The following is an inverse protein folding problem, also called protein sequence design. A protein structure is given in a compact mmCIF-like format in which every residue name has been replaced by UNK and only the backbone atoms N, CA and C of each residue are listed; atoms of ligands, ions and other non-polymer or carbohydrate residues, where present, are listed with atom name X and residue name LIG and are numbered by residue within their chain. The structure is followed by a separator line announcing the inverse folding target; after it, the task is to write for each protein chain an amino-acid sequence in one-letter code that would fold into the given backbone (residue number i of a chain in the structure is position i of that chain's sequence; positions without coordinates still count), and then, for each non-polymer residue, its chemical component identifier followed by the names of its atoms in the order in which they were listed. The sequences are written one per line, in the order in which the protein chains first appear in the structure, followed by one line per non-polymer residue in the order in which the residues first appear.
data_IF_087705174326
#
_entry.id   IF_087705174326
#
_cell.length_a   1.000
_cell.length_b   1.000
_cell.length_c   1.000
_cell.angle_alpha   90.00
_cell.angle_beta   90.00
_cell.angle_gamma   90.00
#
_symmetry.space_group_name_H-M   'P 1'
#
loop_
_entity.id
_entity.type
_entity.pdbx_description
1 polymer ?
#
# COMPACT_ATOMS: atom_id res chain seq x y z
N UNK A 1 -20.30 17.51 74.82
CA UNK A 1 -21.52 17.93 74.61
C UNK A 1 -22.36 18.00 73.32
N UNK A 2 -22.45 16.57 72.29
CA UNK A 2 -23.58 16.46 72.37
C UNK A 2 -24.60 17.76 71.55
N UNK A 3 -25.84 17.30 70.74
CA UNK A 3 -26.45 16.37 70.23
C UNK A 3 -26.80 16.18 68.91
N UNK A 4 -26.84 15.03 68.47
CA UNK A 4 -27.98 14.93 67.04
C UNK A 4 -29.59 14.92 67.72
N UNK A 5 -30.56 14.94 66.75
CA UNK A 5 -30.36 13.89 65.79
C UNK A 5 -31.15 13.94 64.27
N UNK A 6 -31.86 12.83 63.73
CA UNK A 6 -32.52 12.12 63.29
C UNK A 6 -33.49 12.24 62.11
N UNK A 7 -33.92 11.18 61.12
CA UNK A 7 -33.69 9.42 60.79
C UNK A 7 -33.72 8.68 59.54
N UNK A 8 -33.39 7.98 59.57
CA UNK A 8 -34.20 6.47 58.60
C UNK A 8 -34.46 6.67 57.06
N UNK A 9 -33.56 5.67 56.19
CA UNK A 9 -34.42 4.58 56.22
C UNK A 9 -33.22 2.95 55.34
N UNK A 10 -33.98 2.03 56.08
CA UNK A 10 -33.77 1.04 55.55
C UNK A 10 -32.87 0.79 54.08
N UNK A 11 -31.60 -0.77 54.20
CA UNK A 11 -32.15 -1.98 54.84
C UNK A 11 -30.87 -2.76 54.54
N UNK A 12 -30.60 -3.73 55.14
CA UNK A 12 -29.97 -5.02 54.82
C UNK A 12 -28.87 -4.89 54.03
N UNK A 13 -27.83 -5.31 54.79
CA UNK A 13 -27.30 -6.64 54.36
C UNK A 13 -26.26 -7.18 53.15
N UNK A 14 -24.87 -7.24 53.36
CA UNK A 14 -24.03 -7.83 52.79
C UNK A 14 -22.67 -7.15 53.33
N UNK A 15 -22.33 -7.48 54.48
CA UNK A 15 -21.03 -8.00 54.56
C UNK A 15 -21.11 -9.65 55.37
N UNK A 16 -20.55 -10.58 54.33
CA UNK A 16 -20.05 -12.00 54.85
C UNK A 16 -18.75 -12.35 53.73
N UNK A 17 -17.51 -12.81 53.99
CA UNK A 17 -16.71 -13.87 52.95
C UNK A 17 -16.06 -13.06 52.26
N UNK A 18 -14.71 -12.37 53.42
CA UNK A 18 -13.64 -12.76 53.37
C UNK A 18 -13.10 -14.29 53.24
N UNK A 19 -12.95 -15.30 52.12
CA UNK A 19 -11.87 -16.11 52.19
C UNK A 19 -10.93 -16.30 51.28
N UNK A 20 -9.81 -16.67 51.74
CA UNK A 20 -8.76 -17.01 50.93
C UNK A 20 -8.45 -17.72 49.63
N UNK A 21 -8.08 -17.32 48.47
CA UNK A 21 -7.97 -17.77 47.76
C UNK A 21 -6.31 -17.48 46.68
N UNK A 22 -4.89 -17.75 47.46
CA UNK A 22 -3.86 -17.68 47.07
C UNK A 22 -4.24 -18.28 45.23
N UNK A 23 -4.47 -17.69 44.58
CA UNK A 23 -4.33 -18.60 42.97
C UNK A 23 -2.87 -18.22 42.36
N UNK A 24 -2.24 -19.35 42.82
CA UNK A 24 -0.70 -19.19 42.25
C UNK A 24 -1.15 -18.92 40.25
N UNK A 25 -0.66 -17.72 40.29
CA UNK A 25 -0.60 -17.25 38.67
C UNK A 25 0.02 -18.17 37.80
N UNK A 26 -0.54 -18.89 37.00
CA UNK A 26 0.46 -19.91 36.01
C UNK A 26 1.44 -19.23 35.53
N UNK A 27 2.76 -19.42 35.27
CA UNK A 27 3.76 -19.08 34.64
C UNK A 27 3.75 -19.00 33.04
N UNK A 28 2.34 -19.46 32.44
CA UNK A 28 2.06 -19.34 30.96
C UNK A 28 2.45 -17.93 30.13
N UNK A 29 2.28 -17.04 31.23
CA UNK A 29 1.73 -15.90 30.30
C UNK A 29 3.07 -15.30 29.71
N UNK A 30 4.30 -15.62 30.55
CA UNK A 30 5.64 -14.71 30.31
C UNK A 30 6.18 -15.61 28.94
N UNK A 31 5.95 -16.81 28.64
CA UNK A 31 6.33 -17.47 27.61
C UNK A 31 5.84 -16.61 26.15
N UNK A 32 4.62 -16.51 25.97
CA UNK A 32 3.67 -16.05 24.56
C UNK A 32 3.98 -14.44 24.71
N UNK A 33 4.35 -13.93 25.85
CA UNK A 33 4.68 -12.70 25.75
C UNK A 33 6.05 -12.44 25.12
N UNK A 34 7.19 -13.36 25.31
CA UNK A 34 8.19 -13.29 25.01
C UNK A 34 8.57 -14.06 23.90
N UNK A 35 7.73 -15.01 22.77
CA UNK A 35 7.87 -14.88 21.44
C UNK A 35 7.66 -13.81 20.33
N UNK A 36 7.02 -13.03 21.01
CA UNK A 36 6.27 -11.88 20.29
C UNK A 36 7.24 -11.12 19.94
N UNK A 37 9.14 -11.50 20.70
CA UNK A 37 9.57 -10.21 20.68
C UNK A 37 11.07 -10.27 20.03
N UNK A 38 11.11 -11.38 19.24
CA UNK A 38 12.28 -11.66 18.04
C UNK A 38 12.29 -12.04 16.82
N UNK A 39 11.01 -11.59 16.27
CA UNK A 39 10.49 -11.16 14.54
C UNK A 39 12.04 -10.67 13.70
N UNK A 40 12.87 -11.39 13.36
CA UNK A 40 14.35 -11.04 13.08
C UNK A 40 13.80 -9.25 11.74
N UNK A 41 15.20 -8.33 12.19
CA UNK A 41 14.78 -7.61 10.84
C UNK A 41 14.76 -7.58 9.34
N UNK A 42 15.26 -9.12 9.24
CA UNK A 42 15.10 -9.16 7.57
C UNK A 42 13.76 -9.51 7.35
N UNK A 43 12.97 -10.48 8.56
CA UNK A 43 11.45 -10.91 8.40
C UNK A 43 10.97 -9.81 8.42
N UNK A 44 11.17 -8.49 9.45
CA UNK A 44 10.38 -7.48 8.80
C UNK A 44 10.30 -6.27 7.63
N UNK A 45 11.86 -6.64 7.26
CA UNK A 45 11.77 -5.91 5.86
C UNK A 45 11.23 -6.92 4.96
N UNK A 46 11.50 -7.88 5.06
CA UNK A 46 10.02 -8.87 4.15
C UNK A 46 8.88 -8.42 4.07
N UNK A 47 8.16 -8.53 5.53
CA UNK A 47 7.15 -8.15 5.67
C UNK A 47 6.56 -6.57 5.07
N UNK A 48 7.44 -5.54 5.56
CA UNK A 48 7.28 -4.24 4.79
C UNK A 48 6.87 -4.38 3.18
N UNK A 49 8.36 -5.19 2.84
CA UNK A 49 8.34 -5.22 1.20
C UNK A 49 7.14 -6.14 1.19
N UNK A 50 5.97 -6.05 1.34
CA UNK A 50 4.67 -7.17 0.83
C UNK A 50 4.53 -7.19 -0.42
N UNK A 51 4.94 -8.86 -0.41
CA UNK A 51 4.63 -9.37 -1.67
C UNK A 51 3.64 -9.13 -2.78
N UNK A 52 2.17 -8.60 -2.19
CA UNK A 52 1.02 -7.97 -3.13
C UNK A 52 1.41 -6.81 -3.91
N UNK A 53 2.55 -6.44 -3.43
CA UNK A 53 3.02 -4.66 -4.29
C UNK A 53 3.72 -5.41 -5.50
N UNK A 54 4.56 -6.03 -5.52
CA UNK A 54 5.22 -6.56 -6.87
C UNK A 54 4.48 -7.28 -7.67
N UNK A 55 2.98 -7.72 -7.24
CA UNK A 55 1.90 -8.47 -8.32
C UNK A 55 1.27 -7.16 -8.95
N UNK A 56 1.53 -5.98 -8.29
CA UNK A 56 0.42 -4.98 -9.38
C UNK A 56 1.18 -4.31 -9.91
N UNK A 57 2.95 -4.37 -9.98
CA UNK A 57 3.38 -3.69 -11.11
C UNK A 57 3.79 -4.67 -12.81
N UNK A 58 3.49 -6.16 -11.70
CA UNK A 58 3.77 -7.39 -12.76
C UNK A 58 2.35 -7.50 -13.88
N UNK A 59 1.33 -7.13 -13.31
CA UNK A 59 0.00 -7.77 -13.86
C UNK A 59 -0.49 -6.74 -15.10
N UNK A 60 -0.04 -5.52 -14.82
CA UNK A 60 -0.47 -4.27 -15.63
C UNK A 60 0.30 -4.77 -17.12
N UNK A 61 1.65 -4.97 -16.75
CA UNK A 61 3.12 -4.99 -17.75
C UNK A 61 2.28 -6.00 -18.72
N UNK A 62 2.50 -7.31 -17.37
CA UNK A 62 2.06 -8.36 -18.73
C UNK A 62 0.58 -8.92 -19.39
N UNK A 63 -0.18 -8.36 -18.26
CA UNK A 63 -1.41 -8.47 -19.70
C UNK A 63 -1.27 -6.93 -20.96
N UNK A 64 -0.80 -6.08 -20.35
CA UNK A 64 -0.64 -5.29 -21.70
C UNK A 64 0.62 -5.76 -22.74
N UNK A 65 1.66 -6.70 -21.84
CA UNK A 65 2.52 -7.33 -22.74
C UNK A 65 1.92 -8.30 -23.84
N UNK A 66 1.05 -8.99 -23.49
CA UNK A 66 0.00 -10.24 -23.58
C UNK A 66 -0.33 -10.22 -25.02
N UNK A 67 -1.23 -8.82 -24.61
CA UNK A 67 -2.45 -8.19 -25.65
C UNK A 67 -1.43 -7.64 -26.74
N UNK A 68 -0.38 -7.01 -26.72
CA UNK A 68 0.20 -6.82 -27.78
C UNK A 68 0.72 -7.64 -28.43
N UNK A 69 1.19 -8.58 -27.78
CA UNK A 69 1.88 -9.87 -28.35
C UNK A 69 0.78 -10.89 -29.33
N UNK A 70 -0.48 -10.56 -28.67
CA UNK A 70 -1.94 -11.41 -29.76
C UNK A 70 -1.93 -10.37 -30.68
N UNK A 71 -2.33 -8.98 -30.96
CA UNK A 71 -2.25 -8.20 -31.99
C UNK A 71 -1.15 -8.04 -32.51
N UNK A 72 0.27 -8.17 -32.47
CA UNK A 72 1.10 -7.82 -33.15
C UNK A 72 2.17 -9.18 -33.35
N UNK A 73 2.23 -9.67 -32.62
CA UNK A 73 3.16 -11.42 -32.93
C UNK A 73 4.76 -10.73 -32.28
N UNK A 74 4.74 -9.67 -31.91
CA UNK A 74 6.15 -9.37 -31.17
C UNK A 74 6.41 -9.07 -29.76
N UNK A 75 7.40 -9.22 -29.23
CA UNK A 75 7.61 -9.89 -27.72
C UNK A 75 8.84 -9.49 -27.61
N UNK A 76 9.64 -8.66 -27.16
CA UNK A 76 10.96 -7.86 -26.78
C UNK A 76 10.83 -8.71 -25.00
N UNK A 77 11.71 -9.53 -24.75
CA UNK A 77 12.04 -9.62 -23.46
C UNK A 77 13.03 -8.65 -22.55
N UNK A 78 14.25 -8.13 -23.72
CA UNK A 78 15.20 -6.58 -22.66
C UNK A 78 14.00 -5.80 -22.39
N UNK A 79 13.18 -5.52 -23.40
CA UNK A 79 12.33 -4.35 -23.14
C UNK A 79 11.30 -5.05 -22.28
N UNK A 80 10.77 -5.93 -22.02
CA UNK A 80 9.67 -6.41 -20.80
C UNK A 80 10.56 -6.15 -19.12
N UNK A 81 11.67 -6.94 -19.37
CA UNK A 81 12.36 -6.71 -18.32
C UNK A 81 12.72 -5.06 -17.83
N UNK A 82 13.09 -4.33 -18.89
CA UNK A 82 13.57 -2.57 -19.20
C UNK A 82 11.99 -2.31 -18.03
N UNK A 83 10.84 -2.53 -18.51
CA UNK A 83 9.56 -1.90 -17.95
C UNK A 83 9.16 -2.35 -16.51
N UNK A 84 9.62 -3.55 -16.63
CA UNK A 84 9.26 -4.41 -14.96
C UNK A 84 10.26 -4.05 -13.97
N UNK A 85 11.41 -3.42 -14.35
CA UNK A 85 12.41 -2.96 -13.20
C UNK A 85 12.13 -1.71 -13.15
N UNK A 86 11.46 -0.91 -14.43
CA UNK A 86 11.37 1.13 -14.33
C UNK A 86 9.82 0.73 -13.08
N UNK A 87 9.30 -0.08 -13.40
CA UNK A 87 7.59 0.22 -12.95
C UNK A 87 8.05 -0.64 -11.12
N UNK A 88 8.97 -1.57 -11.17
CA UNK A 88 9.29 -1.85 -9.82
C UNK A 88 9.89 -0.92 -8.98
N UNK A 89 10.41 0.11 -9.73
CA UNK A 89 10.83 1.19 -9.34
C UNK A 89 10.20 2.09 -8.75
N UNK A 90 9.11 2.40 -9.73
CA UNK A 90 8.21 3.77 -9.23
C UNK A 90 7.40 2.98 -8.33
N UNK A 91 6.76 1.90 -8.25
CA UNK A 91 6.02 1.30 -6.95
C UNK A 91 6.82 0.94 -5.46
N UNK A 92 8.18 0.90 -5.41
CA UNK A 92 9.15 1.12 -4.36
C UNK A 92 9.08 2.96 -3.76
N UNK A 93 9.16 3.52 -4.88
CA UNK A 93 9.31 5.12 -4.93
C UNK A 93 7.65 5.37 -3.49
N UNK A 94 6.17 4.65 -4.12
CA UNK A 94 5.26 4.98 -3.71
C UNK A 94 5.26 4.21 -1.98
N UNK A 95 6.00 3.43 -1.93
CA UNK A 95 5.90 2.33 -0.77
C UNK A 95 7.09 3.00 0.22
N UNK A 96 7.46 3.03 0.11
CA UNK A 96 8.58 4.19 0.87
C UNK A 96 8.40 5.76 0.59
N UNK A 97 7.86 5.93 0.18
CA UNK A 97 7.15 7.93 -0.12
C UNK A 97 5.99 7.75 1.07
N UNK A 98 4.70 6.64 1.48
CA UNK A 98 3.93 6.50 2.23
C UNK A 98 4.07 6.25 3.59
N UNK A 99 5.72 5.24 3.65
CA UNK A 99 6.11 5.40 5.10
C UNK A 99 6.82 6.36 5.46
N UNK A 100 7.24 7.23 5.20
CA UNK A 100 7.65 8.66 5.53
C UNK A 100 6.76 9.53 5.99
N UNK A 101 5.60 9.36 5.04
CA UNK A 101 4.84 10.30 5.35
C UNK A 101 3.72 10.15 6.32
N UNK A 102 3.61 8.56 6.52
CA UNK A 102 2.85 8.18 8.12
C UNK A 102 3.60 7.82 8.69
N UNK A 103 4.85 8.22 8.75
CA UNK A 103 5.62 8.56 9.96
C UNK A 103 5.60 9.90 10.69
N UNK A 104 5.62 10.83 9.55
CA UNK A 104 5.53 12.36 10.06
C UNK A 104 4.37 12.67 10.31
N UNK A 105 2.64 12.28 9.67
CA UNK A 105 1.87 12.38 10.55
C UNK A 105 1.36 11.72 11.75
N UNK A 106 2.38 10.22 11.98
CA UNK A 106 2.15 9.85 13.48
C UNK A 106 1.32 8.45 13.21
N UNK A 107 1.12 8.54 12.40
CA UNK A 107 0.08 7.38 12.03
C UNK A 107 0.89 5.99 12.23
N UNK A 108 1.88 5.71 11.92
CA UNK A 108 2.95 4.77 11.97
C UNK A 108 3.66 4.70 13.33
N UNK A 109 3.55 5.88 14.32
CA UNK A 109 4.43 5.85 15.35
C UNK A 109 4.51 4.26 16.25
N UNK A 110 3.33 2.98 16.58
CA UNK A 110 3.51 1.98 17.03
C UNK A 110 3.85 0.98 16.02
N UNK A 111 4.11 0.85 14.81
CA UNK A 111 4.06 0.21 13.78
C UNK A 111 5.10 -0.86 13.28
N UNK A 112 5.26 -1.52 13.65
CA UNK A 112 7.10 -2.16 13.77
C UNK A 112 7.43 -2.78 12.28
N UNK A 113 6.32 -2.82 11.24
CA UNK A 113 6.66 -2.91 10.20
C UNK A 113 7.40 -1.60 9.25
N UNK A 114 7.40 -0.56 9.81
CA UNK A 114 7.67 0.75 9.17
C UNK A 114 9.00 0.56 9.02
N UNK A 115 9.55 1.14 7.60
CA UNK A 115 11.01 1.06 7.48
C UNK A 115 11.71 2.14 7.74
N UNK A 116 11.05 3.17 7.79
CA UNK A 116 11.51 4.29 8.69
C UNK A 116 11.75 4.07 9.92
N UNK A 117 11.11 3.40 11.25
CA UNK A 117 11.11 2.94 11.89
C UNK A 117 12.01 2.00 12.47
N UNK A 118 12.26 1.12 11.47
CA UNK A 118 12.85 -0.06 11.19
C UNK A 118 14.32 0.50 11.26
N UNK A 119 14.98 1.54 10.44
CA UNK A 119 16.27 2.25 10.16
C UNK A 119 16.63 3.29 10.68
N UNK A 120 15.72 3.97 11.56
CA UNK A 120 15.64 5.26 12.02
C UNK A 120 16.13 6.50 11.64
N UNK A 121 15.91 6.26 10.07
CA UNK A 121 16.42 7.38 9.10
C UNK A 121 15.32 7.72 8.29
N UNK A 122 14.70 8.76 8.96
CA UNK A 122 13.69 9.24 7.94
C UNK A 122 14.07 10.29 6.43
N UNK A 123 15.15 10.65 6.78
CA UNK A 123 15.50 11.55 5.62
C UNK A 123 16.22 10.33 4.43
N UNK A 124 16.89 9.17 5.07
CA UNK A 124 17.62 8.27 4.40
C UNK A 124 16.51 7.42 3.48
N UNK A 125 15.03 6.93 4.01
CA UNK A 125 14.38 6.69 3.40
C UNK A 125 13.27 7.48 2.13
N UNK A 126 13.62 8.74 2.63
CA UNK A 126 12.99 9.65 1.45
C UNK A 126 13.84 10.21 0.62
N UNK A 127 15.64 10.26 0.17
CA UNK A 127 16.17 10.05 -0.60
C UNK A 127 16.49 8.89 -1.08
N UNK A 128 16.22 7.56 -0.75
CA UNK A 128 15.72 6.60 -1.54
C UNK A 128 14.52 6.22 -2.57
N UNK A 129 13.48 6.33 -2.00
CA UNK A 129 12.50 7.02 -2.44
C UNK A 129 12.47 7.78 -3.83
N UNK A 130 12.81 9.07 -3.83
CA UNK A 130 12.77 10.43 -4.83
C UNK A 130 14.23 9.85 -5.87
N UNK A 131 14.98 8.47 -4.99
CA UNK A 131 16.01 7.89 -6.62
C UNK A 131 15.55 6.75 -6.90
N UNK A 132 14.70 6.09 -6.04
CA UNK A 132 13.88 5.40 -6.89
C UNK A 132 12.78 5.80 -8.17
N UNK A 133 12.18 6.74 -7.62
CA UNK A 133 11.30 7.43 -8.50
C UNK A 133 11.88 7.92 -9.99
N UNK A 134 13.21 8.56 -9.54
CA UNK A 134 13.57 8.77 -10.60
C UNK A 134 14.61 8.23 -11.58
N UNK A 135 15.48 7.09 -11.04
CA UNK A 135 15.58 5.68 -12.18
C UNK A 135 14.24 4.92 -12.70
N UNK A 136 13.06 4.78 -11.82
CA UNK A 136 11.96 4.32 -12.56
C UNK A 136 11.67 5.06 -13.80
N UNK A 137 11.12 6.49 -13.39
CA UNK A 137 10.95 7.05 -14.86
C UNK A 137 11.97 7.38 -15.77
N UNK A 138 13.29 7.38 -16.11
CA UNK A 138 14.19 7.43 -16.41
C UNK A 138 14.24 6.47 -17.53
N UNK A 139 13.89 5.01 -16.76
CA UNK A 139 13.98 3.73 -18.01
C UNK A 139 12.14 3.73 -18.52
N UNK A 140 11.16 4.14 -17.93
CA UNK A 140 10.20 4.13 -18.49
C UNK A 140 10.01 5.55 -19.53
N UNK A 141 10.48 6.58 -19.44
CA UNK A 141 10.66 7.44 -20.33
C UNK A 141 11.34 6.77 -21.98
N UNK A 142 12.80 6.74 -21.46
CA UNK A 142 13.64 5.69 -22.04
C UNK A 142 13.25 4.46 -23.28
N UNK A 143 12.47 3.89 -22.48
CA UNK A 143 11.39 2.93 -23.59
C UNK A 143 10.06 3.20 -24.10
N UNK A 144 9.70 4.58 -24.07
CA UNK A 144 8.93 5.63 -24.41
C UNK A 144 9.36 5.91 -25.70
N UNK A 145 10.69 6.34 -25.51
CA UNK A 145 11.43 7.57 -26.92
C UNK A 145 11.66 6.46 -27.90
N UNK A 146 12.10 5.14 -27.64
CA UNK A 146 12.28 4.12 -28.16
C UNK A 146 10.84 3.65 -29.59
N UNK A 147 9.52 4.03 -28.39
CA UNK A 147 8.73 3.87 -29.20
C UNK A 147 8.19 4.38 -29.82
N UNK A 148 8.60 5.63 -29.97
CA UNK A 148 7.95 7.04 -30.56
C UNK A 148 6.50 7.16 -30.05
N UNK A 149 5.92 6.97 -29.20
CA UNK A 149 4.63 6.72 -28.63
C UNK A 149 4.49 7.22 -27.41
N UNK A 150 4.02 8.96 -27.92
CA UNK A 150 3.62 9.83 -27.03
C UNK A 150 2.46 9.42 -26.15
N UNK A 151 1.68 8.77 -26.41
CA UNK A 151 0.27 8.46 -25.57
C UNK A 151 0.76 7.59 -24.93
N UNK A 152 1.87 6.56 -24.59
CA UNK A 152 1.98 5.80 -23.73
C UNK A 152 2.64 6.55 -22.52
N UNK A 153 3.49 7.78 -22.93
CA UNK A 153 4.14 8.19 -22.25
C UNK A 153 2.99 9.14 -21.64
N UNK A 154 1.83 9.94 -21.87
CA UNK A 154 1.14 10.39 -20.96
C UNK A 154 0.27 9.27 -19.95
N UNK A 155 0.33 8.31 -20.46
CA UNK A 155 -0.46 7.40 -19.94
C UNK A 155 0.10 7.52 -18.28
N UNK A 156 1.55 6.81 -18.73
CA UNK A 156 2.33 6.56 -17.27
C UNK A 156 2.12 7.44 -16.56
N UNK A 157 2.64 9.11 -16.86
CA UNK A 157 2.76 10.05 -16.37
C UNK A 157 1.10 10.23 -15.74
N UNK A 158 0.09 9.93 -16.80
CA UNK A 158 -0.99 10.01 -15.56
C UNK A 158 -1.34 8.96 -14.30
N UNK A 159 -0.74 7.78 -14.67
CA UNK A 159 -0.75 6.73 -13.72
C UNK A 159 0.14 6.93 -12.23
N UNK A 160 1.47 7.31 -12.53
CA UNK A 160 2.21 7.93 -11.79
C UNK A 160 1.58 9.04 -10.76
N UNK A 161 1.25 10.16 -11.94
CA UNK A 161 0.31 11.46 -10.66
C UNK A 161 -0.95 10.93 -9.88
N UNK A 162 -1.48 9.66 -10.60
CA UNK A 162 -2.53 9.08 -9.70
C UNK A 162 -1.87 8.54 -8.30
N UNK A 163 -0.72 7.80 -8.38
CA UNK A 163 -0.02 7.19 -7.54
C UNK A 163 0.44 8.51 -6.56
N UNK A 164 1.03 9.59 -6.88
CA UNK A 164 1.52 10.79 -6.09
C UNK A 164 0.10 11.23 -5.39
N UNK A 165 -0.87 11.52 -6.04
CA UNK A 165 -2.30 12.24 -5.62
C UNK A 165 -3.24 10.82 -4.17
N UNK A 166 -2.62 9.87 -4.79
CA UNK A 166 -3.05 9.11 -3.39
C UNK A 166 -2.51 8.96 -2.42
N UNK A 167 -1.23 9.09 -2.00
CA UNK A 167 -0.05 8.63 -0.80
C UNK A 167 0.20 10.17 -0.65
N UNK A 168 1.04 10.95 -1.24
CA UNK A 168 1.45 12.03 -0.97
C UNK A 168 0.78 13.37 -0.58
N UNK A 169 1.14 14.16 0.49
CA UNK A 169 0.70 15.60 1.05
C UNK A 169 0.90 16.43 -0.44
N UNK A 170 -0.23 18.06 -0.64
CA UNK A 170 -1.11 17.78 0.33
C UNK A 170 -2.28 17.24 0.20
N UNK A 171 -2.50 16.24 -1.11
CA UNK A 171 -3.88 15.41 -1.50
C UNK A 171 -4.39 14.03 -0.55
N UNK A 172 -3.61 13.00 -0.39
CA UNK A 172 -3.18 11.59 0.22
C UNK A 172 -5.22 11.13 0.18
N UNK A 173 -5.24 11.66 -1.00
CA UNK A 173 -6.60 11.04 -1.15
C UNK A 173 -7.30 9.73 -0.94
N UNK A 174 -6.11 8.30 -0.96
CA UNK A 174 -6.45 7.57 -0.30
C UNK A 174 -7.22 7.36 0.81
N UNK A 175 -7.10 8.26 1.86
CA UNK A 175 -7.25 8.61 3.10
C UNK A 175 -8.51 9.46 3.02
N UNK A 176 -9.20 9.98 2.16
CA UNK A 176 -10.36 10.28 1.53
C UNK A 176 -11.52 9.56 1.18
N UNK A 177 -11.09 8.33 1.18
CA UNK A 177 -12.23 7.36 0.58
C UNK A 177 -12.23 7.31 -0.88
N UNK A 178 -10.81 7.98 -1.87
CA UNK A 178 -11.07 7.97 -3.19
C UNK A 178 -9.85 7.08 -3.91
N UNK A 179 -9.21 6.34 -2.91
CA UNK A 179 -8.28 5.07 -2.63
C UNK A 179 -8.40 4.19 -4.04
N UNK A 180 -9.51 3.40 -4.31
CA UNK A 180 -10.37 2.68 -5.22
C UNK A 180 -10.46 3.38 -6.59
N UNK A 181 -11.32 4.35 -6.40
CA UNK A 181 -10.93 5.10 -7.72
C UNK A 181 -10.05 5.48 -8.67
N UNK A 182 -9.40 5.64 -7.36
CA UNK A 182 -7.28 5.87 -8.20
C UNK A 182 -6.61 4.98 -8.07
N UNK A 183 -6.66 3.51 -7.87
CA UNK A 183 -6.20 2.34 -8.22
C UNK A 183 -6.19 2.07 -9.19
N UNK A 184 -8.03 1.96 -9.58
CA UNK A 184 -8.44 1.67 -10.65
C UNK A 184 -7.67 2.24 -11.74
N UNK A 185 -7.60 3.64 -12.00
CA UNK A 185 -7.84 4.34 -13.13
C UNK A 185 -5.83 4.37 -13.23
N UNK A 186 -5.10 4.39 -12.08
CA UNK A 186 -3.67 3.81 -12.29
C UNK A 186 -3.30 2.78 -12.87
N UNK A 187 -3.72 1.85 -12.59
CA UNK A 187 -3.43 0.13 -13.00
C UNK A 187 -4.11 -0.09 -14.09
N UNK A 188 -5.57 0.24 -14.35
CA UNK A 188 -5.96 -0.11 -15.62
C UNK A 188 -6.19 0.35 -16.58
N UNK A 189 -6.99 1.56 -16.71
CA UNK A 189 -6.50 2.10 -18.15
C UNK A 189 -5.30 2.86 -18.18
N UNK A 190 -4.66 3.35 -17.90
CA UNK A 190 -3.39 4.12 -17.62
C UNK A 190 -2.00 3.29 -17.74
N UNK A 191 -1.77 2.32 -16.97
CA UNK A 191 -0.74 1.73 -16.97
C UNK A 191 -0.89 0.32 -17.82
N UNK A 192 -1.90 -0.30 -18.04
CA UNK A 192 -1.77 -1.47 -18.65
C UNK A 192 -2.83 -1.14 -19.77
N UNK A 193 -2.87 0.07 -20.79
CA UNK A 193 -2.52 0.51 -21.81
C UNK A 193 -1.74 1.06 -22.47
N UNK A 194 -0.90 1.47 -21.36
CA UNK A 194 0.70 2.03 -21.74
C UNK A 194 1.07 0.96 -21.91
N UNK A 195 1.67 0.28 -20.88
CA UNK A 195 2.44 -0.92 -21.59
C UNK A 195 2.45 -1.60 -22.54
N UNK A 196 0.79 -1.84 -23.05
CA UNK A 196 0.70 -2.76 -24.29
C UNK A 196 1.28 -1.58 -25.70
N UNK A 197 0.71 -0.28 -25.40
CA UNK A 197 1.47 0.56 -26.23
C UNK A 197 3.31 0.55 -26.56
N UNK A 198 3.56 0.72 -25.37
CA UNK A 198 5.34 0.49 -25.33
C UNK A 198 5.94 -0.93 -26.29
N UNK A 199 5.07 -2.07 -26.17
CA UNK A 199 5.02 -3.15 -27.17
C UNK A 199 5.55 -3.14 -28.77
N UNK A 200 4.98 -1.86 -28.55
CA UNK A 200 5.13 -1.16 -30.13
C UNK A 200 6.24 -0.98 -30.98
N UNK A 201 6.86 -1.50 -32.23
CA UNK A 201 7.82 -1.44 -32.85
C UNK A 201 7.58 0.35 -33.07
N UNK A 202 8.93 1.20 -33.45
CA UNK A 202 8.73 2.59 -33.64
C UNK A 202 8.05 2.83 -35.16
N UNK A 203 7.66 1.94 -35.99
CA UNK A 203 7.21 2.21 -37.27
C UNK A 203 5.56 2.10 -37.50
N UNK A 204 5.22 0.97 -36.41
CA UNK A 204 3.65 1.07 -36.36
C UNK A 204 3.16 1.21 -35.00
N UNK A 205 2.23 1.91 -35.12
CA UNK A 205 1.38 2.48 -34.24
C UNK A 205 0.45 0.88 -33.61
N UNK A 206 0.06 0.63 -32.60
CA UNK A 206 -0.70 -0.20 -32.17
C UNK A 206 -1.66 0.61 -31.49
N UNK A 207 -3.23 -0.06 -32.50
CA UNK A 207 -4.26 0.56 -32.25
C UNK A 207 -4.70 0.12 -31.22
N UNK A 208 -6.05 0.96 -30.26
CA UNK A 208 -6.42 0.64 -29.12
C UNK A 208 -7.36 0.01 -29.47
N UNK A 209 -7.71 -1.22 -28.74
CA UNK A 209 -8.60 -2.10 -29.29
C UNK A 209 -9.88 -2.32 -28.08
N UNK A 210 -10.83 -2.71 -28.24
CA UNK A 210 -11.97 -3.16 -27.63
C UNK A 210 -10.99 -4.41 -26.06
N UNK A 211 -10.64 -5.14 -26.67
CA UNK A 211 -9.73 -6.13 -26.02
C UNK A 211 -8.79 -5.75 -24.91
N UNK A 212 -8.40 -4.47 -25.30
CA UNK A 212 -7.21 -3.90 -24.23
C UNK A 212 -8.13 -2.72 -23.40
N UNK A 213 -8.86 -2.73 -24.13
CA UNK A 213 -9.56 -1.18 -22.80
C UNK A 213 -10.46 -2.94 -21.98
N UNK A 214 -11.44 -3.46 -22.66
CA UNK A 214 -11.82 -5.07 -21.35
C UNK A 214 -10.71 -5.48 -20.83
N UNK A 215 -9.39 -5.40 -21.17
CA UNK A 215 -8.38 -6.04 -20.08
C UNK A 215 -7.80 -5.15 -19.18
N UNK A 216 -7.99 -3.92 -19.70
CA UNK A 216 -7.59 -2.90 -18.82
C UNK A 216 -8.64 -2.07 -17.60
N UNK A 217 -9.25 -2.52 -17.80
CA UNK A 217 -11.08 -2.64 -16.74
C UNK A 217 -10.82 -3.98 -15.91
N UNK A 218 -10.45 -4.81 -16.32
CA UNK A 218 -10.53 -6.23 -15.65
C UNK A 218 -9.34 -6.37 -14.46
N UNK A 219 -8.15 -5.46 -14.81
CA UNK A 219 -7.22 -5.35 -14.13
C UNK A 219 -7.54 -4.36 -13.47
N UNK A 220 -7.88 -2.96 -13.71
CA UNK A 220 -8.22 -2.19 -12.77
C UNK A 220 -9.44 -2.67 -11.51
N UNK A 221 -10.27 -3.18 -12.11
CA UNK A 221 -11.11 -4.12 -11.02
C UNK A 221 -10.84 -4.66 -10.21
N UNK A 222 -9.66 -5.63 -10.32
CA UNK A 222 -8.82 -6.99 -9.73
C UNK A 222 -8.35 -5.91 -8.71
N UNK A 223 -7.85 -5.19 -8.86
CA UNK A 223 -6.39 -4.00 -8.21
C UNK A 223 -6.95 -3.51 -6.97
N UNK A 224 -8.03 -2.87 -7.58
CA UNK A 224 -9.64 -2.06 -6.40
C UNK A 224 -9.80 -3.10 -5.65
N UNK A 225 -10.15 -4.02 -6.07
CA UNK A 225 -11.24 -5.25 -4.89
C UNK A 225 -9.98 -5.82 -3.71
N UNK A 226 -8.71 -5.80 -4.32
CA UNK A 226 -8.06 -6.46 -3.71
C UNK A 226 -7.64 -5.42 -2.50
N UNK A 227 -7.22 -4.08 -2.68
CA UNK A 227 -7.60 -2.73 -1.89
C UNK A 227 -8.87 -2.67 -0.66
N UNK A 228 -9.95 -2.83 -1.41
CA UNK A 228 -10.86 -2.57 -0.81
C UNK A 228 -11.02 -3.86 0.51
N UNK A 229 -10.94 -5.20 -0.17
CA UNK A 229 -10.79 -6.29 0.72
C UNK A 229 -9.56 -5.89 2.16
N UNK A 230 -8.70 -5.17 1.49
CA UNK A 230 -7.64 -4.94 2.35
C UNK A 230 -7.75 -3.68 3.40
N UNK A 231 -8.74 -2.54 3.07
CA UNK A 231 -9.54 -1.71 4.07
C UNK A 231 -10.20 -2.66 4.80
N UNK A 232 -11.30 -3.30 4.59
CA UNK A 232 -12.32 -3.94 5.71
C UNK A 232 -10.97 -4.76 6.53
N UNK A 233 -10.20 -5.47 6.45
CA UNK A 233 -9.39 -6.02 7.48
C UNK A 233 -9.03 -4.79 7.91
N UNK A 234 -8.30 -3.94 8.25
CA UNK A 234 -7.66 -2.86 8.43
C UNK A 234 -8.60 -2.38 10.03
N UNK A 235 -10.32 -1.94 9.15
CA UNK A 235 -11.23 -1.42 10.35
C UNK A 235 -10.80 -2.16 11.55
N UNK A 236 -10.69 -3.24 11.49
CA UNK A 236 -11.26 -4.09 12.90
C UNK A 236 -10.05 -4.02 13.40
N UNK A 237 -8.84 -4.07 13.77
CA UNK A 237 -7.37 -3.59 13.65
C UNK A 237 -7.09 -2.07 14.52
N UNK A 238 -8.05 -1.14 14.08
CA UNK A 238 -7.53 0.62 14.71
C UNK A 238 -8.58 0.29 15.54
N UNK A 239 -8.07 0.62 16.76
CA UNK A 239 -8.81 1.61 17.93
C UNK A 239 -9.54 2.35 17.55
N UNK A 240 -10.97 2.38 17.87
CA UNK A 240 -11.89 3.93 17.48
C UNK A 240 -10.82 4.46 18.17
N UNK A 241 -10.66 5.87 17.29
CA UNK A 241 -10.16 7.57 17.98
C UNK A 241 -11.35 7.46 17.69
N UNK A 242 -11.62 7.81 19.44
CA UNK A 242 -12.89 8.01 20.61
C UNK A 242 -12.96 9.69 20.30
N UNK A 243 -13.29 10.68 19.76
CA UNK A 243 -13.61 11.62 19.79
C UNK A 243 -12.31 12.74 20.17
N UNK A 244 -11.68 13.63 19.56
CA UNK A 244 -11.23 15.15 20.13
C UNK A 244 -11.99 15.87 18.93
N UNK A 245 -13.11 16.35 19.98
CA UNK A 245 -13.99 17.86 19.95
C UNK A 245 -14.22 18.19 21.39
#
# INVERSE_FOLDING_TARGET
MTTYPCPESRQWRQQHLRSSLSCKQPRHSDAAINEEKNVSRATLIWRAVKLPIYSVALMPLTVGSAAAYLQAGIFSAPRYFLLLASSTLVILWLNLSNDVYDFDTGADKNKKESIVNITGTRTGILIASYVSLSLGVCGLTWASLQSTNIRAMLLLASAITCGYIYQCPPFRLSYQGLGEPLCFAAFGPFATTAFYLLQSKTSELLPISGNILSASVLVGLTTSLILFCSHFHQVNSRPRLTHIS
#
